data_IF_161398317560
#
_entry.id   IF_161398317560
#
_cell.length_a   1.000
_cell.length_b   1.000
_cell.length_c   1.000
_cell.angle_alpha   90.00
_cell.angle_beta   90.00
_cell.angle_gamma   90.00
#
_symmetry.space_group_name_H-M   'P 1'
#
loop_
_entity.id
_entity.type
_entity.pdbx_description
1 polymer ?
#
# COMPACT_ATOMS: atom_id res chain seq x y z
N UNK A 1 21.69 26.70 -16.53
CA UNK A 1 21.64 24.63 -16.07
C UNK A 1 20.10 24.20 -16.01
N UNK A 2 19.68 24.11 -16.92
CA UNK A 2 18.21 23.61 -16.66
C UNK A 2 18.51 21.69 -16.19
N UNK A 3 17.88 21.36 -15.35
CA UNK A 3 17.60 19.84 -15.28
C UNK A 3 17.06 19.22 -16.39
N UNK A 4 17.78 17.97 -16.80
CA UNK A 4 17.45 16.95 -17.59
C UNK A 4 15.82 16.24 -17.27
N UNK A 5 15.25 15.85 -17.72
CA UNK A 5 14.08 15.11 -17.60
C UNK A 5 14.77 13.63 -17.64
N UNK A 6 14.52 12.95 -16.28
CA UNK A 6 14.38 11.76 -16.21
C UNK A 6 13.43 11.14 -17.29
N UNK A 7 14.37 9.81 -17.91
CA UNK A 7 13.34 9.52 -19.02
C UNK A 7 12.96 7.69 -17.62
N UNK A 8 12.14 7.60 -18.24
CA UNK A 8 11.52 6.26 -16.90
C UNK A 8 12.26 4.98 -18.09
N UNK A 9 12.80 4.21 -17.19
CA UNK A 9 13.85 2.73 -17.56
C UNK A 9 12.78 1.78 -17.26
N UNK A 10 11.81 1.26 -18.88
CA UNK A 10 11.45 0.54 -19.49
C UNK A 10 12.06 -1.08 -19.35
N UNK A 11 12.23 -1.46 -18.35
CA UNK A 11 12.52 -2.67 -18.39
C UNK A 11 11.44 -3.63 -19.17
N UNK A 12 11.54 -4.79 -19.90
CA UNK A 12 10.90 -5.61 -21.18
C UNK A 12 10.60 -7.02 -19.74
N UNK A 13 9.77 -6.89 -19.14
CA UNK A 13 8.70 -7.81 -18.59
C UNK A 13 7.21 -7.13 -17.46
N UNK A 14 6.62 -7.25 -18.31
CA UNK A 14 5.20 -7.09 -17.33
C UNK A 14 4.87 -6.44 -16.30
N UNK A 15 5.38 -5.37 -16.10
CA UNK A 15 5.28 -4.59 -14.98
C UNK A 15 4.70 -3.01 -15.63
N UNK A 16 3.33 -3.07 -14.74
CA UNK A 16 2.80 -2.14 -15.37
C UNK A 16 2.54 -0.75 -13.65
N UNK A 17 2.69 0.36 -13.84
CA UNK A 17 2.61 1.40 -12.79
C UNK A 17 1.94 2.17 -12.81
N UNK A 18 1.33 2.98 -12.03
CA UNK A 18 0.53 4.32 -11.47
C UNK A 18 0.83 4.69 -10.12
N UNK A 19 1.00 5.77 -10.81
CA UNK A 19 1.18 6.89 -9.32
C UNK A 19 0.74 8.33 -9.52
N UNK A 20 0.03 8.69 -8.41
CA UNK A 20 -0.77 9.88 -8.15
C UNK A 20 -0.38 10.58 -6.57
N UNK A 21 0.03 11.94 -7.01
CA UNK A 21 -0.38 12.97 -5.40
C UNK A 21 -1.61 13.11 -5.31
N UNK A 22 -1.72 12.74 -4.02
CA UNK A 22 -3.51 13.27 -3.59
C UNK A 22 -2.93 14.42 -2.17
N UNK A 23 -3.82 15.16 -2.07
CA UNK A 23 -3.62 16.18 -1.10
C UNK A 23 -4.32 15.36 0.32
N UNK A 24 -4.03 16.30 1.20
CA UNK A 24 -3.68 15.11 2.61
C UNK A 24 -4.83 15.89 3.49
N UNK A 25 -6.08 15.30 2.69
CA UNK A 25 -7.15 16.05 3.19
C UNK A 25 -8.30 14.66 3.56
N UNK A 26 -8.96 14.79 3.87
CA UNK A 26 -10.94 13.37 4.61
C UNK A 26 -10.64 12.70 3.21
N UNK A 27 -11.11 13.54 2.65
CA UNK A 27 -11.99 13.01 0.77
C UNK A 27 -11.08 12.53 0.23
N UNK A 28 -9.59 12.55 0.20
CA UNK A 28 -8.53 11.80 -0.44
C UNK A 28 -8.26 10.25 -0.48
N UNK A 29 -9.25 9.64 0.92
CA UNK A 29 -9.20 8.06 1.29
C UNK A 29 -10.56 7.90 0.27
N UNK A 30 -11.58 8.24 -0.07
CA UNK A 30 -12.28 8.00 -1.11
C UNK A 30 -11.75 7.78 -2.24
N UNK A 31 -11.45 9.06 -2.49
CA UNK A 31 -10.63 9.55 -4.09
C UNK A 31 -9.51 8.59 -4.60
N UNK A 32 -8.38 7.68 -3.30
CA UNK A 32 -7.32 6.94 -3.61
C UNK A 32 -8.29 5.65 -3.60
N UNK A 33 -9.50 5.44 -3.23
CA UNK A 33 -10.15 3.91 -3.45
C UNK A 33 -10.43 4.23 -4.99
N UNK A 34 -11.58 5.08 -5.55
CA UNK A 34 -12.04 5.03 -6.68
C UNK A 34 -10.72 5.08 -7.81
N UNK A 35 -9.71 5.79 -7.62
CA UNK A 35 -8.47 5.55 -8.56
C UNK A 35 -7.79 3.98 -8.76
N UNK A 36 -7.52 3.42 -7.49
CA UNK A 36 -7.21 2.17 -7.44
C UNK A 36 -8.01 1.32 -8.24
N UNK A 37 -9.61 0.95 -8.01
CA UNK A 37 -10.30 0.26 -8.59
C UNK A 37 -10.47 0.54 -10.44
N UNK A 38 -10.63 2.32 -10.80
CA UNK A 38 -10.54 2.43 -11.75
C UNK A 38 -9.13 2.07 -12.55
N UNK A 39 -7.75 1.67 -11.85
CA UNK A 39 -6.58 1.35 -12.37
C UNK A 39 -6.67 -0.19 -12.71
N UNK A 40 -6.95 -0.79 -11.71
CA UNK A 40 -7.00 -1.84 -11.53
C UNK A 40 -8.17 -2.60 -12.92
N UNK A 41 -9.15 -2.15 -13.08
CA UNK A 41 -9.88 -2.55 -14.93
C UNK A 41 -9.24 -1.51 -15.89
N UNK A 42 -8.08 -0.56 -15.53
CA UNK A 42 -7.32 -0.68 -16.79
C UNK A 42 -6.13 -1.36 -17.36
N UNK A 43 -5.71 -1.82 -16.12
CA UNK A 43 -4.61 -3.36 -16.04
C UNK A 43 -5.33 -4.67 -16.44
N UNK A 44 -7.00 -4.66 -16.62
CA UNK A 44 -7.73 -5.53 -17.04
C UNK A 44 -7.96 -6.70 -15.65
N UNK A 45 -7.43 -6.58 -14.82
CA UNK A 45 -7.33 -6.88 -13.48
C UNK A 45 -9.35 -7.07 -12.95
N UNK A 46 -10.44 -7.80 -13.17
CA UNK A 46 -11.03 -8.14 -13.18
C UNK A 46 -11.59 -9.14 -12.08
N UNK A 47 -10.60 -9.22 -11.17
CA UNK A 47 -11.39 -10.45 -9.83
C UNK A 47 -11.98 -9.93 -8.87
N UNK A 48 -13.03 -10.34 -8.56
CA UNK A 48 -13.86 -9.42 -7.43
C UNK A 48 -13.24 -9.22 -6.13
N UNK A 49 -13.30 -10.40 -5.53
CA UNK A 49 -12.75 -10.56 -4.23
C UNK A 49 -11.15 -9.73 -4.42
N UNK A 50 -10.21 -9.53 -5.50
CA UNK A 50 -9.25 -8.80 -4.82
C UNK A 50 -9.68 -7.37 -5.53
N UNK A 51 -10.89 -6.81 -6.03
CA UNK A 51 -10.58 -5.84 -6.46
C UNK A 51 -11.28 -5.45 -4.83
N UNK A 52 -12.21 -5.45 -4.23
CA UNK A 52 -12.65 -5.40 -3.48
C UNK A 52 -11.63 -4.90 -2.08
N UNK A 53 -10.28 -6.23 -1.70
CA UNK A 53 -9.82 -6.34 -0.95
C UNK A 53 -8.42 -5.11 -0.91
N UNK A 54 -8.11 -4.90 -2.70
CA UNK A 54 -7.85 -3.24 -2.85
C UNK A 54 -7.84 -2.24 -2.52
N UNK A 55 -9.67 -2.49 -3.09
CA UNK A 55 -10.12 -1.07 -2.51
C UNK A 55 -10.08 -0.55 -1.27
N UNK A 56 -10.35 -1.40 -0.19
CA UNK A 56 -10.96 -1.36 0.97
C UNK A 56 -9.20 -0.90 1.51
N UNK A 57 -8.46 -1.69 1.28
CA UNK A 57 -6.81 -1.14 1.84
C UNK A 57 -6.12 -0.14 1.24
N UNK A 58 -6.26 -0.12 -0.13
CA UNK A 58 -6.15 1.36 -0.11
C UNK A 58 -6.91 2.78 0.32
N UNK A 59 -7.86 2.54 0.79
CA UNK A 59 -8.83 3.74 1.28
C UNK A 59 -8.25 3.63 2.46
N UNK A 60 -8.44 2.53 3.62
CA UNK A 60 -7.35 2.32 4.85
C UNK A 60 -6.03 3.12 4.85
N UNK A 61 -5.24 2.90 3.72
CA UNK A 61 -3.92 3.49 3.63
C UNK A 61 -3.62 4.45 3.82
N UNK A 62 -4.67 5.37 2.71
CA UNK A 62 -4.94 6.78 2.68
C UNK A 62 -5.70 7.55 3.66
N UNK A 63 -6.40 6.67 4.65
CA UNK A 63 -6.91 7.70 5.75
C UNK A 63 -5.99 7.05 6.71
N UNK A 64 -5.14 6.37 6.72
CA UNK A 64 -4.17 6.11 8.05
C UNK A 64 -3.49 7.44 7.75
N UNK A 65 -2.78 7.85 6.26
CA UNK A 65 -1.98 8.87 6.11
C UNK A 65 -2.23 10.30 6.51
N UNK A 66 -3.62 10.28 6.08
CA UNK A 66 -4.21 11.88 5.90
C UNK A 66 -4.32 12.08 7.68
N UNK A 67 -4.63 11.09 8.39
CA UNK A 67 -5.00 11.19 10.06
C UNK A 67 -3.71 11.04 10.76
N UNK A 68 -2.19 10.68 10.21
CA UNK A 68 -1.25 11.24 10.62
C UNK A 68 -0.17 12.11 10.16
N UNK A 69 -0.33 12.11 8.92
CA UNK A 69 0.27 13.03 8.26
C UNK A 69 0.34 14.81 8.67
N UNK A 70 0.54 15.49 7.77
CA UNK A 70 0.88 17.24 8.50
C UNK A 70 -0.41 17.84 9.17
N UNK A 71 -0.29 18.14 10.67
CA UNK A 71 -1.52 18.82 10.64
C UNK A 71 -1.21 20.60 9.86
N UNK A 72 -0.29 20.72 9.21
CA UNK A 72 -0.42 21.76 8.08
C UNK A 72 -0.43 21.74 7.30
N UNK A 73 -1.56 22.57 6.30
CA UNK A 73 -1.63 22.29 5.17
C UNK A 73 -1.32 23.39 4.23
N UNK A 74 -1.00 23.78 2.81
CA UNK A 74 -1.57 22.49 2.02
C UNK A 74 -0.24 21.14 2.37
N UNK A 75 -0.73 19.97 2.21
CA UNK A 75 0.39 18.83 2.07
C UNK A 75 -0.12 17.97 1.40
N UNK A 76 0.65 17.01 0.95
CA UNK A 76 0.09 15.73 -0.17
C UNK A 76 0.95 14.48 0.28
N UNK A 77 0.40 13.55 -0.19
CA UNK A 77 0.81 12.15 -0.40
C UNK A 77 0.81 11.44 -1.70
N UNK A 78 1.80 9.94 -2.11
CA UNK A 78 1.79 9.74 -3.34
C UNK A 78 0.97 8.49 -3.00
N UNK A 79 0.01 7.81 -4.06
CA UNK A 79 -0.29 6.45 -3.69
C UNK A 79 0.95 5.90 -5.58
N UNK A 80 1.11 4.85 -4.90
CA UNK A 80 1.73 3.78 -6.14
C UNK A 80 0.55 2.89 -5.73
N UNK A 81 0.78 2.11 -7.39
CA UNK A 81 0.57 1.20 -7.19
C UNK A 81 1.07 0.22 -8.77
N UNK A 82 2.14 -0.95 -8.41
CA UNK A 82 2.87 -1.37 -9.28
C UNK A 82 2.21 -2.96 -9.77
N UNK A 83 1.72 -3.06 -10.59
CA UNK A 83 0.92 -4.68 -11.33
C UNK A 83 2.48 -5.39 -11.72
N UNK A 84 2.60 -6.32 -11.01
CA UNK A 84 3.83 -7.47 -11.59
C UNK A 84 3.04 -9.05 -11.65
N UNK A 85 4.14 -9.72 -12.69
CA UNK A 85 3.12 -11.53 -12.69
C UNK A 85 2.62 -11.83 -11.83
N UNK A 86 2.93 -11.82 -11.15
CA UNK A 86 2.67 -12.98 -9.76
C UNK A 86 2.25 -11.72 -8.66
N UNK A 87 1.70 -10.32 -8.23
CA UNK A 87 1.16 -9.75 -7.43
C UNK A 87 1.10 -8.14 -7.60
N UNK A 88 -0.09 -7.60 -7.07
CA UNK A 88 0.12 -6.20 -7.32
C UNK A 88 0.30 -5.75 -6.15
N UNK A 89 1.46 -4.97 -5.95
CA UNK A 89 1.56 -3.73 -4.75
C UNK A 89 1.17 -2.47 -4.76
N UNK A 90 0.43 -2.17 -3.75
CA UNK A 90 -0.02 -0.62 -3.36
C UNK A 90 0.64 0.23 -2.59
N UNK A 91 0.72 1.41 -2.27
CA UNK A 91 2.23 1.94 -1.26
C UNK A 91 1.26 3.73 -1.50
N UNK A 92 1.16 3.88 -0.40
CA UNK A 92 1.01 4.92 0.11
C UNK A 92 2.36 6.01 0.77
N UNK A 93 2.66 7.02 -0.11
CA UNK A 93 4.16 7.17 0.17
C UNK A 93 4.07 9.02 0.99
N UNK A 94 4.44 8.98 2.14
CA UNK A 94 4.43 10.18 2.21
C UNK A 94 5.57 10.98 2.51
N UNK A 95 6.01 12.32 3.23
CA UNK A 95 7.50 12.93 3.61
C UNK A 95 7.28 12.10 5.44
N UNK A 96 8.81 11.71 5.20
CA UNK A 96 9.05 11.59 6.72
C UNK A 96 9.77 12.69 7.86
N UNK A 97 8.77 12.58 8.82
CA UNK A 97 9.45 13.69 9.82
C UNK A 97 9.76 13.55 11.03
N UNK A 98 10.10 12.15 11.06
CA UNK A 98 10.82 11.41 12.14
C UNK A 98 9.48 11.22 12.97
N UNK A 99 8.53 11.42 12.92
CA UNK A 99 7.35 10.63 13.58
C UNK A 99 7.65 9.00 14.16
N UNK A 100 7.52 8.17 15.25
CA UNK A 100 7.39 7.19 15.74
C UNK A 100 6.43 6.31 14.44
N UNK A 101 6.93 5.17 14.33
CA UNK A 101 6.08 4.33 13.47
C UNK A 101 4.72 3.85 14.02
N UNK A 102 3.56 4.14 13.65
CA UNK A 102 2.85 3.28 13.80
C UNK A 102 2.57 1.68 14.38
N UNK A 103 2.69 1.69 15.68
CA UNK A 103 2.77 0.50 16.85
C UNK A 103 1.86 -0.52 15.74
N UNK A 104 2.50 -1.93 15.63
CA UNK A 104 1.56 -3.48 15.02
C UNK A 104 -0.03 -3.51 15.28
N UNK A 105 -0.51 -3.43 14.27
CA UNK A 105 -1.74 -3.89 14.78
C UNK A 105 -2.03 -5.08 15.95
N UNK A 106 -2.14 -4.07 17.22
CA UNK A 106 -2.95 -4.93 18.13
C UNK A 106 -4.23 -5.10 18.01
N UNK A 107 -5.20 -5.89 18.14
CA UNK A 107 -6.55 -6.35 17.96
C UNK A 107 -7.46 -5.40 18.82
N UNK A 108 -7.89 -4.29 18.05
CA UNK A 108 -8.55 -2.72 18.75
C UNK A 108 -9.74 -3.63 19.42
N UNK A 109 -9.68 -2.91 20.73
CA UNK A 109 -10.64 -3.12 22.26
C UNK A 109 -12.03 -2.76 21.38
N UNK A 110 -13.10 -3.56 21.49
CA UNK A 110 -14.40 -3.58 20.32
C UNK A 110 -15.11 -1.76 20.79
N UNK A 111 -14.27 -0.36 21.65
CA UNK A 111 -14.35 0.58 21.79
C UNK A 111 -13.71 1.31 21.63
N UNK A 112 -12.47 1.36 20.82
CA UNK A 112 -11.77 2.04 20.16
C UNK A 112 -12.05 2.32 18.65
N UNK A 113 -12.11 3.52 17.92
CA UNK A 113 -11.84 3.93 16.81
C UNK A 113 -10.54 3.76 16.03
N UNK A 114 -9.63 3.96 17.18
CA UNK A 114 -7.96 4.44 16.59
C UNK A 114 -7.53 2.72 16.43
N UNK A 115 -7.12 2.14 15.34
CA UNK A 115 -6.03 1.15 15.59
C UNK A 115 -6.90 -0.05 14.69
N UNK A 116 -8.09 0.05 14.17
CA UNK A 116 -8.70 -0.60 12.99
C UNK A 116 -8.31 -0.74 11.61
N UNK A 117 -7.28 0.66 11.10
CA UNK A 117 -7.03 0.46 9.82
C UNK A 117 -5.86 -0.54 9.45
N UNK A 118 -4.66 -0.74 10.35
CA UNK A 118 -3.75 -1.62 10.24
C UNK A 118 -4.52 -2.85 10.58
N UNK A 119 -5.27 -3.32 11.24
CA UNK A 119 -5.90 -4.45 11.38
C UNK A 119 -6.78 -5.02 9.64
N UNK A 120 -7.36 -3.82 9.32
CA UNK A 120 -7.62 -4.38 8.02
C UNK A 120 -7.13 -4.63 7.07
N UNK A 121 -5.74 -3.64 6.82
CA UNK A 121 -4.69 -4.03 6.47
C UNK A 121 -4.19 -5.62 6.27
N UNK A 122 -4.27 -5.70 7.55
CA UNK A 122 -3.55 -6.91 7.73
C UNK A 122 -4.84 -8.33 7.64
N UNK A 123 -5.58 -7.70 7.35
CA UNK A 123 -6.76 -8.92 6.95
C UNK A 123 -7.12 -9.15 5.82
N UNK A 124 -6.82 -8.11 4.55
CA UNK A 124 -7.14 -8.18 3.63
C UNK A 124 -5.95 -8.07 2.69
N UNK A 125 -4.85 -8.10 3.37
CA UNK A 125 -3.24 -8.60 2.26
C UNK A 125 -2.94 -9.47 2.82
N UNK A 126 -1.72 -10.09 1.59
CA UNK A 126 -1.34 -11.17 1.71
C UNK A 126 0.21 -10.30 2.59
N UNK A 127 0.86 -9.32 2.40
CA UNK A 127 1.39 -9.32 2.71
C UNK A 127 1.55 -7.43 3.15
N UNK A 128 2.14 -6.54 4.02
CA UNK A 128 2.32 -5.75 4.13
C UNK A 128 3.33 -5.28 4.95
N UNK A 129 4.01 -3.76 4.80
CA UNK A 129 5.34 -3.46 5.78
C UNK A 129 5.00 -1.52 5.81
N UNK A 130 6.12 -1.40 5.68
CA UNK A 130 6.60 -0.01 5.86
C UNK A 130 7.68 -0.24 5.76
N UNK A 131 8.11 0.87 4.43
CA UNK A 131 9.63 1.08 4.23
C UNK A 131 9.86 2.71 4.66
N UNK A 132 11.24 2.92 5.14
CA UNK A 132 11.26 4.51 5.38
C UNK A 132 12.51 4.95 5.20
N UNK A 133 12.94 5.81 4.49
CA UNK A 133 14.25 6.83 4.38
C UNK A 133 14.23 8.09 4.55
N UNK A 134 14.88 7.65 5.77
CA UNK A 134 15.12 8.61 6.68
C UNK A 134 16.01 9.76 5.90
N UNK A 135 16.87 9.26 5.05
CA UNK A 135 18.20 9.99 4.06
C UNK A 135 17.36 11.03 3.22
N UNK A 136 16.27 10.18 2.24
CA UNK A 136 15.58 10.23 1.74
C UNK A 136 14.33 11.23 2.02
N UNK A 137 14.11 11.47 2.95
CA UNK A 137 12.97 12.12 4.13
C UNK A 137 11.38 11.57 3.73
N UNK A 138 11.60 10.08 3.24
CA UNK A 138 10.09 9.63 2.89
C UNK A 138 9.89 8.44 3.99
N UNK A 139 8.43 7.91 3.54
CA UNK A 139 7.90 7.13 4.11
C UNK A 139 6.79 6.40 3.22
N UNK A 140 7.01 4.91 3.49
CA UNK A 140 6.37 4.45 2.49
C UNK A 140 5.23 3.47 3.15
N UNK A 141 4.31 3.47 3.67
CA UNK A 141 3.16 2.15 3.87
C UNK A 141 2.54 1.28 2.75
N UNK A 142 2.78 0.09 2.62
CA UNK A 142 2.52 -0.65 1.42
C UNK A 142 1.86 -2.28 1.66
N UNK A 143 1.47 -2.70 0.96
CA UNK A 143 0.48 -4.04 1.00
C UNK A 143 0.41 -4.59 -0.50
N UNK A 144 0.85 -6.16 -0.49
CA UNK A 144 0.62 -6.85 -1.43
C UNK A 144 -0.05 -7.71 -1.45
N UNK A 145 -0.67 -8.11 -2.74
CA UNK A 145 -2.09 -8.86 -2.92
C UNK A 145 -1.25 -9.84 -3.87
N UNK A 146 -0.73 -11.18 -3.88
CA UNK A 146 -1.02 -12.56 -4.76
C UNK A 146 -1.95 -12.88 -5.84
N UNK A 147 -1.78 -12.16 -7.15
CA UNK A 147 -2.44 -12.76 -8.28
C UNK A 147 -1.90 -14.51 -8.66
N UNK A 148 -3.10 -15.03 -8.26
CA UNK A 148 -3.26 -16.62 -8.62
C UNK A 148 -3.06 -16.59 -9.96
N UNK A 149 -1.51 -16.68 -11.12
CA UNK A 149 -2.10 -16.58 -12.41
C UNK A 149 -3.30 -17.53 -12.99
N UNK A 150 -3.80 -16.90 -13.71
CA UNK A 150 -5.06 -17.78 -14.51
C UNK A 150 -4.62 -19.03 -15.45
N UNK A 151 -3.99 -20.16 -15.11
CA UNK A 151 -4.12 -21.22 -15.49
C UNK A 151 -3.35 -22.11 -14.55
N UNK A 152 -4.60 -22.20 -13.29
CA UNK A 152 -4.20 -23.67 -12.54
C UNK A 152 -5.85 -24.31 -12.87
N UNK A 153 -5.96 -25.25 -14.08
CA UNK A 153 -7.25 -25.96 -13.82
C UNK A 153 -7.28 -26.89 -13.13
N UNK A 154 -8.35 -27.38 -12.26
CA UNK A 154 -8.95 -27.96 -11.21
C UNK A 154 -8.46 -27.85 -10.34
N UNK A 155 -9.38 -27.84 -8.82
CA UNK A 155 -9.00 -28.80 -7.07
C UNK A 155 -8.23 -27.93 -6.77
N UNK A 156 -9.35 -27.25 -5.66
CA UNK A 156 -8.74 -27.68 -3.95
C UNK A 156 -8.88 -26.38 -3.38
N UNK A 157 -9.37 -26.17 -2.57
CA UNK A 157 -9.57 -25.96 -1.65
C UNK A 157 -8.77 -25.33 -0.22
N UNK A 158 -9.75 -23.84 0.28
CA UNK A 158 -8.08 -23.64 1.22
C UNK A 158 -7.77 -24.09 2.70
N UNK A 159 -6.55 -23.18 2.75
CA UNK A 159 -5.86 -24.00 3.82
C UNK A 159 -6.03 -22.38 4.33
N UNK A 160 -5.56 -22.18 5.81
CA UNK A 160 -5.37 -20.81 6.07
C UNK A 160 -4.06 -20.78 6.11
N UNK A 161 -3.66 -19.50 5.69
CA UNK A 161 -2.34 -18.72 5.49
C UNK A 161 -0.96 -18.65 6.87
N UNK A 162 -0.41 -18.96 6.79
CA UNK A 162 0.69 -18.84 7.94
C UNK A 162 1.36 -17.22 8.02
N UNK A 163 1.31 -16.98 9.22
CA UNK A 163 1.86 -15.75 9.68
C UNK A 163 2.89 -14.90 9.51
N UNK A 164 2.91 -13.63 9.18
CA UNK A 164 3.85 -13.54 8.66
C UNK A 164 5.41 -13.72 9.17
N UNK A 165 6.81 -14.15 8.33
CA UNK A 165 8.10 -14.54 8.78
C UNK A 165 8.80 -13.24 8.60
N UNK A 166 9.13 -12.71 9.78
CA UNK A 166 9.97 -11.22 9.63
C UNK A 166 11.14 -11.38 9.11
N UNK A 167 11.59 -10.51 8.30
CA UNK A 167 13.00 -10.53 7.65
C UNK A 167 13.91 -9.73 9.01
N UNK A 168 14.73 -10.43 9.62
CA UNK A 168 15.59 -9.59 10.62
C UNK A 168 16.07 -8.29 10.21
N UNK A 169 16.00 -8.07 11.19
CA UNK A 169 17.01 -5.83 11.04
C UNK A 169 17.96 -6.31 11.85
N UNK A 170 19.52 -6.17 11.23
CA UNK A 170 20.73 -6.42 11.60
C UNK A 170 21.04 -4.96 11.78
N UNK A 171 21.08 -4.62 13.04
CA UNK A 171 22.00 -3.24 13.92
C UNK A 171 21.87 -2.64 15.12
N UNK A 172 21.85 -4.07 15.86
CA UNK A 172 22.32 -3.10 17.30
C UNK A 172 23.52 -3.55 17.65
N UNK A 173 24.41 -3.02 18.23
CA UNK A 173 25.86 -3.06 18.47
C UNK A 173 26.83 -1.74 17.43
N UNK A 174 27.59 -1.22 18.43
CA UNK A 174 27.75 -0.58 20.05
C UNK A 174 27.61 1.05 20.30
#
# INVERSE_FOLDING_TARGET
MKPAPTQPHTDPVGELAYAVLLDGVPSSARLARRLAVAQLGLWDVDVPPLVESVAMVTAELAANTVTHGSDSQPWQFRLDMVLLPDRLRVAVIEPDRGCPLPSLPQLPRPESTSGRGLFLVAAYSDRWGVDSDVDAGFRAVWAEFVLSGAAARGSGRGGPRPAARQGRNPGSRQ
#
